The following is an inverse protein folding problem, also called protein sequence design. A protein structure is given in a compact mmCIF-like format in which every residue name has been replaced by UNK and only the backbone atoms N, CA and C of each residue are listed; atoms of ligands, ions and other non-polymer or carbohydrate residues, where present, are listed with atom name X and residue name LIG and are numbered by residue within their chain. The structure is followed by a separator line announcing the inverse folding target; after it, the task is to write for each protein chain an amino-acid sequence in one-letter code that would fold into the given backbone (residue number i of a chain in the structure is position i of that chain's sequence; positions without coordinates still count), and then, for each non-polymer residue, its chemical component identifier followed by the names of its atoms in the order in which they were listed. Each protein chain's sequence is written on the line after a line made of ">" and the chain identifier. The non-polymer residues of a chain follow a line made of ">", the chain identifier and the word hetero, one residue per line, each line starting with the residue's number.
data_IF_769596631893
#
_entry.id   IF_769596631893
#
_cell.length_a   1.000
_cell.length_b   1.000
_cell.length_c   1.000
_cell.angle_alpha   90.00
_cell.angle_beta   90.00
_cell.angle_gamma   90.00
#
_symmetry.space_group_name_H-M   'P 1'
#
loop_
_entity.id
_entity.type
_entity.pdbx_description
1 polymer ?
#
# COMPACT_ATOMS: atom_id res chain seq x y z
N UNK A 1 -1.82 33.66 -16.20
CA UNK A 1 -2.98 32.94 -17.05
C UNK A 1 -1.81 31.58 -17.58
N UNK A 2 -3.13 30.73 -17.33
CA UNK A 2 -2.25 29.26 -17.68
C UNK A 2 -1.46 29.05 -19.41
N UNK A 3 -2.37 29.65 -19.97
CA UNK A 3 -1.86 29.85 -21.72
C UNK A 3 -0.60 30.73 -21.53
N UNK A 4 -0.70 31.56 -20.95
CA UNK A 4 0.45 32.81 -20.47
C UNK A 4 2.04 32.49 -20.64
N UNK A 5 1.86 31.03 -19.74
CA UNK A 5 2.95 30.38 -18.96
C UNK A 5 2.94 29.56 -20.19
N UNK A 6 2.20 28.86 -20.75
CA UNK A 6 2.92 27.87 -21.83
C UNK A 6 3.27 28.35 -23.36
N UNK A 7 3.00 29.82 -23.13
CA UNK A 7 3.16 31.11 -24.41
C UNK A 7 2.08 30.40 -25.85
N UNK A 8 0.93 29.76 -25.08
CA UNK A 8 -0.08 29.94 -26.31
C UNK A 8 -1.29 30.43 -26.36
N UNK A 9 -1.69 30.63 -27.43
CA UNK A 9 -3.75 30.91 -27.74
C UNK A 9 -4.62 30.33 -26.91
N UNK A 10 -5.43 30.50 -26.09
CA UNK A 10 -6.21 30.44 -25.49
C UNK A 10 -7.58 29.55 -27.07
N UNK A 11 -7.51 29.45 -27.88
CA UNK A 11 -7.55 28.90 -29.10
C UNK A 11 -6.94 27.64 -29.53
N UNK A 12 -5.28 27.38 -28.60
CA UNK A 12 -4.81 26.02 -29.22
C UNK A 12 -5.35 24.59 -29.00
N UNK A 13 -4.95 24.30 -29.77
CA UNK A 13 -5.07 22.73 -29.54
C UNK A 13 -4.90 22.00 -28.12
N UNK A 14 -4.61 20.49 -28.47
CA UNK A 14 -3.50 19.94 -27.66
C UNK A 14 -2.81 19.36 -28.09
N UNK A 15 -2.24 19.53 -29.06
CA UNK A 15 -0.88 19.04 -29.50
C UNK A 15 0.17 20.22 -29.48
N UNK A 16 -0.75 21.58 -29.57
CA UNK A 16 0.44 23.10 -29.84
C UNK A 16 0.57 22.95 -28.47
N UNK A 17 -0.24 22.61 -27.53
CA UNK A 17 -0.40 22.95 -25.84
C UNK A 17 0.63 22.19 -25.42
N UNK A 18 0.93 20.61 -25.88
CA UNK A 18 1.66 19.47 -25.49
C UNK A 18 3.22 19.66 -26.13
N UNK A 19 2.95 20.60 -27.33
CA UNK A 19 4.44 20.77 -27.86
C UNK A 19 4.93 21.97 -27.08
N UNK A 20 4.52 22.88 -26.88
CA UNK A 20 5.06 23.81 -25.94
C UNK A 20 5.48 23.49 -24.49
N UNK A 21 4.14 22.90 -23.85
CA UNK A 21 4.83 22.46 -22.85
C UNK A 21 6.24 21.66 -22.66
N UNK A 22 6.34 20.65 -24.03
CA UNK A 22 7.63 20.17 -24.38
C UNK A 22 9.03 21.17 -24.11
N UNK A 23 8.53 21.68 -25.04
CA UNK A 23 9.86 23.47 -24.85
C UNK A 23 10.02 23.39 -23.72
N UNK A 24 9.07 24.30 -23.23
CA UNK A 24 9.14 24.92 -22.17
C UNK A 24 9.71 23.88 -21.03
N UNK A 25 9.80 22.64 -20.62
CA UNK A 25 10.28 21.93 -19.66
C UNK A 25 11.52 21.19 -20.14
N UNK A 26 12.33 21.25 -21.46
CA UNK A 26 13.17 21.57 -21.73
C UNK A 26 14.33 22.28 -21.37
N UNK A 27 13.50 23.63 -21.40
CA UNK A 27 14.36 24.77 -21.49
C UNK A 27 14.31 24.87 -19.75
N UNK A 28 13.85 24.79 -18.88
CA UNK A 28 13.21 25.28 -17.73
C UNK A 28 13.68 24.12 -16.55
N UNK A 29 14.48 22.88 -17.27
CA UNK A 29 14.67 21.75 -16.39
C UNK A 29 15.75 21.95 -15.49
N UNK A 30 15.57 21.27 -13.88
CA UNK A 30 16.85 21.62 -12.75
C UNK A 30 17.72 21.40 -12.79
N UNK A 31 18.14 20.20 -13.83
CA UNK A 31 19.28 19.57 -14.22
C UNK A 31 20.37 20.69 -14.97
N UNK A 32 19.23 21.05 -15.69
CA UNK A 32 20.39 22.36 -16.69
C UNK A 32 20.79 23.77 -16.37
N UNK A 33 20.28 24.19 -14.96
CA UNK A 33 20.69 25.36 -14.31
C UNK A 33 21.57 24.77 -13.27
N UNK A 34 23.11 25.11 -13.14
CA UNK A 34 23.91 24.87 -12.18
C UNK A 34 24.12 25.41 -11.13
N UNK A 35 23.93 26.81 -11.32
CA UNK A 35 23.75 27.85 -10.39
C UNK A 35 22.49 27.89 -9.93
N UNK A 36 22.83 27.90 -8.27
CA UNK A 36 21.64 27.91 -7.02
C UNK A 36 20.80 28.71 -7.35
N UNK A 37 20.80 30.09 -7.50
CA UNK A 37 19.59 30.84 -7.81
C UNK A 37 18.79 30.35 -8.86
N UNK A 38 19.64 30.32 -10.35
CA UNK A 38 19.08 30.38 -11.58
C UNK A 38 18.44 28.72 -11.61
N UNK A 39 18.78 27.51 -10.43
CA UNK A 39 17.92 26.40 -10.04
C UNK A 39 16.75 26.55 -9.74
N UNK A 40 16.66 27.92 -8.66
CA UNK A 40 15.34 28.17 -7.74
C UNK A 40 14.59 28.25 -8.63
N UNK A 41 14.66 29.46 -9.55
CA UNK A 41 14.33 30.39 -10.83
C UNK A 41 13.48 28.74 -11.51
N UNK A 42 14.23 28.05 -12.13
CA UNK A 42 13.92 27.31 -12.94
C UNK A 42 13.06 26.18 -12.25
N UNK A 43 13.48 25.98 -10.97
CA UNK A 43 12.21 24.90 -10.30
C UNK A 43 10.57 25.59 -10.23
N UNK A 44 10.61 26.96 -9.97
CA UNK A 44 9.61 27.94 -10.00
C UNK A 44 9.13 27.54 -11.31
N UNK A 45 9.79 27.95 -12.39
CA UNK A 45 9.23 28.22 -13.67
C UNK A 45 8.67 26.68 -14.21
N UNK A 46 9.59 25.55 -13.74
CA UNK A 46 8.90 24.19 -14.10
C UNK A 46 7.71 23.71 -13.19
N UNK A 47 7.50 24.20 -12.23
CA UNK A 47 5.81 24.19 -11.09
C UNK A 47 4.89 24.68 -11.78
N UNK A 48 5.31 25.97 -12.47
CA UNK A 48 4.25 26.47 -13.19
C UNK A 48 3.88 25.92 -14.61
N UNK A 49 4.95 25.73 -15.30
CA UNK A 49 4.56 24.81 -16.70
C UNK A 49 3.51 23.64 -16.32
N UNK A 50 4.20 23.20 -15.64
CA UNK A 50 3.61 21.70 -14.81
C UNK A 50 2.17 22.03 -14.56
N UNK A 51 2.11 23.12 -13.97
CA UNK A 51 0.71 23.10 -13.75
C UNK A 51 -0.31 23.49 -14.82
N UNK A 52 0.20 24.62 -15.51
CA UNK A 52 -0.98 25.18 -16.85
C UNK A 52 -1.07 23.53 -17.99
N UNK A 53 0.17 22.92 -17.75
CA UNK A 53 0.17 21.85 -18.83
C UNK A 53 -1.40 21.03 -17.96
N UNK A 54 -1.28 20.42 -17.19
CA UNK A 54 -2.24 19.90 -16.36
C UNK A 54 -4.06 20.15 -16.46
N UNK A 55 -3.62 21.47 -16.23
CA UNK A 55 -5.23 21.87 -16.29
C UNK A 55 -5.61 21.91 -17.36
N UNK A 56 -4.78 22.18 -18.76
CA UNK A 56 -4.77 22.88 -20.32
C UNK A 56 -4.74 21.54 -21.06
N UNK A 57 -4.40 20.44 -20.52
CA UNK A 57 -4.65 19.70 -21.25
C UNK A 57 -5.16 17.92 -20.98
N UNK A 58 -6.22 18.26 -20.15
CA UNK A 58 -7.99 17.93 -19.72
C UNK A 58 -8.99 18.76 -20.17
N UNK A 59 -9.34 18.04 -21.04
CA UNK A 59 -10.86 18.88 -21.58
C UNK A 59 -11.67 19.69 -20.51
N UNK A 60 -12.00 18.17 -19.60
CA UNK A 60 -12.91 19.11 -19.06
C UNK A 60 -12.76 20.14 -17.53
N UNK A 61 -11.01 19.80 -16.76
CA UNK A 61 -10.53 21.07 -16.17
C UNK A 61 -9.85 22.57 -17.46
N UNK A 62 -9.68 22.14 -18.72
CA UNK A 62 -10.03 23.46 -19.63
C UNK A 62 -10.90 24.12 -19.64
N UNK A 63 -12.37 23.61 -19.63
CA UNK A 63 -13.41 24.18 -19.75
C UNK A 63 -13.54 25.20 -18.69
N UNK A 64 -13.59 24.10 -17.53
CA UNK A 64 -13.95 25.13 -16.25
C UNK A 64 -12.83 25.86 -15.54
N UNK A 65 -11.64 25.74 -15.76
CA UNK A 65 -10.66 27.27 -16.39
C UNK A 65 -10.96 28.40 -17.11
N UNK A 66 -11.47 27.59 -18.08
CA UNK A 66 -12.02 29.01 -19.15
C UNK A 66 -13.20 29.69 -18.74
N UNK A 67 -14.09 29.12 -17.90
CA UNK A 67 -15.39 29.59 -17.39
C UNK A 67 -14.99 30.22 -15.98
N UNK A 68 -13.96 29.61 -15.35
CA UNK A 68 -14.30 30.14 -14.09
C UNK A 68 -13.11 30.40 -12.98
N UNK A 69 -11.83 30.07 -14.08
CA UNK A 69 -10.51 30.76 -13.83
C UNK A 69 -10.07 29.52 -13.01
N UNK A 70 -8.66 30.02 -12.04
CA UNK A 70 -8.15 29.26 -11.16
C UNK A 70 -9.14 29.14 -9.80
N UNK A 71 -9.76 29.79 -9.72
CA UNK A 71 -11.48 29.89 -8.45
C UNK A 71 -11.82 28.51 -8.81
N UNK A 72 -12.35 28.16 -10.12
CA UNK A 72 -13.12 27.19 -10.52
C UNK A 72 -12.27 25.76 -10.02
N UNK A 73 -11.15 25.88 -10.97
CA UNK A 73 -10.28 24.49 -10.96
C UNK A 73 -10.03 24.21 -9.13
N UNK A 74 -9.94 24.90 -8.44
CA UNK A 74 -10.05 25.14 -6.59
C UNK A 74 -11.23 24.86 -6.16
N UNK A 75 -12.29 24.78 -6.79
CA UNK A 75 -13.67 24.25 -6.15
C UNK A 75 -13.59 22.79 -7.22
N UNK A 76 -13.33 22.34 -7.96
CA UNK A 76 -13.96 21.10 -8.37
C UNK A 76 -12.38 20.23 -8.20
N UNK A 77 -11.67 20.53 -7.88
CA UNK A 77 -10.46 19.54 -7.16
C UNK A 77 -10.96 18.84 -6.05
N UNK A 78 -12.37 18.85 -5.05
CA UNK A 78 -13.10 17.93 -4.50
C UNK A 78 -13.58 16.98 -5.06
N UNK A 79 -13.62 16.40 -6.37
CA UNK A 79 -14.14 15.46 -7.12
C UNK A 79 -12.41 14.49 -7.63
N UNK A 80 -11.49 15.51 -7.68
CA UNK A 80 -10.78 14.81 -8.65
C UNK A 80 -9.51 13.25 -7.57
N UNK A 81 -9.72 12.41 -8.58
CA UNK A 81 -9.14 11.35 -8.46
C UNK A 81 -7.75 11.68 -7.89
N UNK A 82 -6.92 10.97 -7.00
CA UNK A 82 -5.53 11.37 -6.81
C UNK A 82 -4.59 11.08 -8.14
N UNK A 83 -4.06 12.10 -8.40
CA UNK A 83 -3.77 11.63 -10.15
C UNK A 83 -2.36 10.72 -9.69
N UNK A 84 -2.24 9.49 -9.98
CA UNK A 84 -1.55 9.15 -10.10
C UNK A 84 -0.17 9.08 -10.97
N UNK A 85 0.61 9.97 -10.68
CA UNK A 85 2.00 10.91 -11.28
C UNK A 85 2.41 9.47 -12.15
N UNK A 86 2.29 8.48 -12.17
CA UNK A 86 2.91 7.12 -13.04
C UNK A 86 1.65 6.89 -14.26
N UNK A 87 0.62 7.45 -14.44
CA UNK A 87 0.02 7.09 -15.57
C UNK A 87 0.04 8.93 -16.47
N UNK A 88 0.33 9.87 -15.98
CA UNK A 88 0.96 10.87 -16.26
C UNK A 88 2.20 10.92 -17.06
N UNK A 89 3.05 10.57 -15.90
CA UNK A 89 4.54 10.75 -16.13
C UNK A 89 4.56 9.46 -17.60
N UNK A 90 3.95 8.21 -17.56
CA UNK A 90 3.97 7.43 -18.74
C UNK A 90 2.85 7.58 -20.07
N UNK A 91 2.28 8.70 -20.08
CA UNK A 91 1.75 9.37 -21.10
C UNK A 91 2.56 10.26 -21.52
N UNK A 92 3.35 11.15 -21.00
CA UNK A 92 4.41 12.12 -21.44
C UNK A 92 5.49 11.73 -21.79
N UNK A 93 6.46 10.99 -21.59
CA UNK A 93 7.66 10.35 -20.98
C UNK A 93 7.63 9.27 -22.17
N UNK A 94 6.68 8.02 -22.42
CA UNK A 94 6.22 7.16 -23.46
C UNK A 94 6.72 7.73 -25.55
N UNK A 95 6.11 9.09 -24.93
CA UNK A 95 6.85 9.45 -26.42
C UNK A 95 8.04 10.21 -26.87
N UNK A 96 8.52 10.37 -25.76
CA UNK A 96 10.13 10.65 -25.52
C UNK A 96 10.91 9.92 -25.57
N UNK A 97 10.86 8.35 -25.92
CA UNK A 97 11.75 7.03 -25.96
C UNK A 97 12.98 7.60 -27.27
N UNK A 98 12.57 7.72 -27.61
CA UNK A 98 13.63 8.19 -28.90
C UNK A 98 14.70 9.26 -28.84
N UNK A 99 14.72 9.56 -27.63
CA UNK A 99 15.72 10.77 -27.48
C UNK A 99 16.58 10.78 -26.59
N UNK A 100 18.24 10.47 -26.78
CA UNK A 100 18.91 9.53 -26.22
C UNK A 100 19.71 10.60 -24.61
N UNK A 101 18.59 11.73 -24.59
CA UNK A 101 18.32 12.08 -23.37
C UNK A 101 17.79 11.19 -21.95
N UNK A 102 16.20 11.00 -22.73
CA UNK A 102 15.17 9.92 -22.28
C UNK A 102 16.39 8.57 -21.26
N UNK A 103 17.48 8.02 -22.30
CA UNK A 103 17.12 7.00 -21.94
C UNK A 103 18.35 7.31 -20.13
N UNK A 104 19.42 8.59 -20.41
CA UNK A 104 19.88 9.13 -19.30
C UNK A 104 19.02 9.40 -17.99
N UNK A 105 17.51 9.77 -17.90
CA UNK A 105 16.97 9.93 -17.21
C UNK A 105 15.93 8.71 -16.90
N UNK A 106 15.85 7.52 -17.77
CA UNK A 106 15.40 6.72 -17.93
C UNK A 106 16.26 5.71 -16.92
N UNK A 107 16.95 5.63 -17.13
CA UNK A 107 18.62 5.34 -15.76
C UNK A 107 18.38 5.75 -14.38
N UNK A 108 18.41 6.94 -14.15
CA UNK A 108 18.32 7.59 -13.10
C UNK A 108 16.45 7.70 -12.21
N UNK A 109 15.60 7.79 -13.19
CA UNK A 109 14.30 6.98 -13.19
C UNK A 109 13.71 6.40 -12.91
N UNK A 110 14.02 5.05 -13.61
CA UNK A 110 13.51 3.95 -13.20
C UNK A 110 14.55 3.20 -11.81
N UNK A 111 15.50 3.81 -11.19
CA UNK A 111 15.73 3.97 -9.98
C UNK A 111 14.81 4.86 -9.01
N UNK A 112 14.36 5.73 -9.23
CA UNK A 112 13.57 6.73 -9.11
C UNK A 112 12.08 6.22 -8.32
N UNK A 113 11.62 5.40 -10.14
CA UNK A 113 10.22 4.56 -9.87
C UNK A 113 10.22 3.41 -9.58
N UNK A 114 11.12 2.97 -9.37
CA UNK A 114 12.08 1.44 -8.23
C UNK A 114 11.39 1.90 -6.79
N UNK A 115 12.43 3.03 -6.91
CA UNK A 115 12.19 3.79 -5.46
C UNK A 115 10.88 4.51 -4.91
N UNK A 116 10.26 4.86 -5.99
CA UNK A 116 8.93 5.22 -5.46
C UNK A 116 7.76 4.26 -5.46
N UNK A 117 7.63 3.18 -6.39
CA UNK A 117 6.93 1.97 -6.26
C UNK A 117 7.57 1.12 -5.49
N UNK A 118 8.70 1.11 -4.83
CA UNK A 118 8.63 0.48 -4.03
C UNK A 118 8.49 1.31 -2.37
N UNK A 119 8.53 2.60 -2.33
CA UNK A 119 8.32 3.46 -1.75
C UNK A 119 6.99 3.50 -0.91
N UNK A 120 5.55 3.26 -1.80
CA UNK A 120 4.09 3.08 -1.66
C UNK A 120 4.09 1.40 -1.12
N UNK A 121 5.32 0.50 -0.69
CA UNK A 121 5.13 -0.50 0.05
C UNK A 121 5.99 -1.03 0.60
N UNK A 122 7.28 -0.18 1.05
CA UNK A 122 7.96 -0.64 1.63
C UNK A 122 7.97 -1.41 3.43
N UNK A 123 8.38 -2.36 3.57
CA UNK A 123 8.18 -3.03 4.68
C UNK A 123 8.93 -1.68 5.83
N UNK A 124 9.06 -0.88 7.14
CA UNK A 124 9.36 -0.01 7.42
C UNK A 124 10.76 -0.48 8.10
N UNK A 125 11.40 -1.30 7.89
CA UNK A 125 13.07 -1.90 8.27
C UNK A 125 13.75 -1.37 7.26
N UNK A 126 13.41 -0.84 5.81
CA UNK A 126 14.27 -0.26 5.31
C UNK A 126 14.73 0.97 4.72
N UNK A 127 13.07 1.51 5.30
CA UNK A 127 13.42 2.75 5.66
C UNK A 127 14.25 3.55 7.16
N UNK A 128 15.30 3.98 6.93
CA UNK A 128 16.37 4.33 7.82
C UNK A 128 15.92 5.74 7.41
N UNK A 129 15.23 6.31 8.62
CA UNK A 129 14.47 7.27 8.99
C UNK A 129 15.48 8.40 9.07
N UNK A 130 16.36 8.92 7.90
CA UNK A 130 16.95 10.41 7.87
C UNK A 130 15.51 10.80 8.05
N UNK A 131 15.23 11.36 9.25
CA UNK A 131 14.58 13.01 9.97
C UNK A 131 14.80 13.88 8.94
N UNK A 132 14.11 13.62 7.62
CA UNK A 132 13.96 14.74 7.02
C UNK A 132 13.07 15.88 7.40
N UNK A 133 13.44 17.20 7.99
CA UNK A 133 12.63 18.06 8.11
C UNK A 133 11.46 18.65 7.53
N UNK A 134 10.60 17.75 7.07
CA UNK A 134 10.03 18.32 5.80
C UNK A 134 8.02 18.43 7.13
N UNK A 135 8.36 19.70 7.44
CA UNK A 135 7.39 20.40 8.69
C UNK A 135 6.41 20.40 8.52
N UNK A 136 5.92 19.86 6.97
CA UNK A 136 4.25 19.36 7.31
C UNK A 136 4.08 18.14 7.25
N UNK A 137 4.73 16.90 7.30
CA UNK A 137 4.41 15.70 7.81
C UNK A 137 3.86 15.12 8.91
N UNK A 138 3.02 14.39 8.30
CA UNK A 138 1.63 13.89 9.39
C UNK A 138 1.61 12.36 8.65
N UNK A 139 2.12 11.42 10.12
CA UNK A 139 2.17 9.80 10.11
C UNK A 139 0.48 9.88 10.95
N UNK A 140 -0.21 8.95 9.94
CA UNK A 140 -1.35 8.60 10.86
C UNK A 140 -1.63 6.94 10.71
N UNK A 141 -1.73 6.42 12.02
CA UNK A 141 -2.01 4.48 11.87
C UNK A 141 -3.25 4.84 11.08
N UNK A 142 -3.64 3.40 10.17
CA UNK A 142 -4.41 2.89 10.32
C UNK A 142 -4.71 1.69 10.46
N UNK A 143 -5.70 1.33 11.22
CA UNK A 143 -5.86 -0.18 11.58
C UNK A 143 -6.81 -0.93 11.06
N UNK A 144 -6.64 -1.85 10.54
CA UNK A 144 -7.37 -2.93 9.20
C UNK A 144 -7.65 -4.27 9.85
N UNK A 145 -8.71 -4.60 9.64
CA UNK A 145 -8.62 -6.32 10.21
C UNK A 145 -8.30 -7.02 9.39
N UNK A 146 -8.12 -8.18 9.28
CA UNK A 146 -7.82 -9.61 8.21
C UNK A 146 -8.01 -9.49 7.21
N UNK A 147 -9.94 -9.80 7.09
CA UNK A 147 -10.57 -9.71 6.13
C UNK A 147 -10.53 -8.45 5.21
N UNK A 148 -10.02 -7.03 5.65
CA UNK A 148 -10.30 -5.82 5.44
C UNK A 148 -9.02 -6.25 4.40
N UNK A 149 -7.63 -6.83 4.77
CA UNK A 149 -6.78 -7.40 4.26
C UNK A 149 -6.38 -8.08 3.10
N UNK A 150 -7.42 -9.11 3.37
CA UNK A 150 -8.12 -10.52 2.66
C UNK A 150 -8.25 -9.81 1.37
N UNK A 151 -9.64 -9.47 1.46
CA UNK A 151 -10.77 -8.42 0.48
C UNK A 151 -10.55 -7.70 -0.59
N UNK A 152 -9.46 -6.61 0.43
CA UNK A 152 -9.01 -5.33 -0.10
C UNK A 152 -10.33 -4.44 0.27
N UNK A 153 -10.22 -3.31 0.81
CA UNK A 153 -11.35 -2.00 0.97
C UNK A 153 -10.74 -0.66 0.39
N UNK A 154 -11.58 -0.13 0.27
CA UNK A 154 -11.58 1.25 0.21
C UNK A 154 -12.33 2.04 1.31
N UNK A 155 -11.02 2.70 1.87
CA UNK A 155 -11.53 3.75 3.12
C UNK A 155 -11.77 5.06 3.25
N UNK A 156 -12.48 6.03 4.16
CA UNK A 156 -12.42 6.83 4.06
C UNK A 156 -12.03 7.15 5.17
N UNK A 157 -10.73 8.95 5.11
CA UNK A 157 -10.32 9.15 6.11
C UNK A 157 -10.35 11.55 6.13
N UNK A 158 -11.43 11.36 6.84
CA UNK A 158 -11.28 12.91 6.94
C UNK A 158 -10.05 13.75 7.58
N UNK A 159 -9.42 14.70 7.17
CA UNK A 159 -8.07 15.45 7.59
C UNK A 159 -9.01 17.10 7.61
N UNK A 160 -8.29 17.38 8.59
CA UNK A 160 -8.28 19.37 8.59
C UNK A 160 -7.00 19.41 8.39
N UNK A 161 -6.40 20.38 7.35
CA UNK A 161 -5.34 20.66 7.07
C UNK A 161 -5.23 22.16 6.95
N UNK A 162 -4.17 22.72 7.41
CA UNK A 162 -3.86 24.31 7.43
C UNK A 162 -3.37 24.59 5.46
N UNK A 163 -4.05 25.36 4.98
CA UNK A 163 -3.88 26.21 3.48
C UNK A 163 -3.14 27.57 3.86
N UNK A 164 -2.58 28.29 3.34
CA UNK A 164 -2.05 29.43 2.87
C UNK A 164 -2.63 29.82 1.91
N UNK A 165 -3.30 31.16 2.02
CA UNK A 165 -3.83 31.63 0.96
C UNK A 165 -3.40 32.73 0.97
N UNK A 166 -2.50 33.38 0.00
CA UNK A 166 -1.42 34.25 0.41
C UNK A 166 -1.10 34.48 1.48
N UNK A 167 -1.00 35.58 2.62
CA UNK A 167 -0.43 35.32 3.91
C UNK A 167 -1.50 35.07 4.96
N UNK A 168 -2.58 34.45 4.64
CA UNK A 168 -3.80 34.62 5.50
C UNK A 168 -3.66 32.68 5.38
N UNK A 169 -3.67 32.14 6.67
CA UNK A 169 -3.96 30.78 6.93
C UNK A 169 -5.49 30.42 6.60
N UNK A 170 -5.76 29.25 6.21
CA UNK A 170 -7.40 28.64 6.48
C UNK A 170 -7.21 27.50 6.64
N UNK A 171 -8.02 26.70 7.41
CA UNK A 171 -8.24 25.50 7.90
C UNK A 171 -8.90 24.83 6.51
N UNK A 172 -9.02 23.85 5.99
CA UNK A 172 -9.60 23.25 4.93
C UNK A 172 -9.98 21.34 5.55
N UNK A 173 -10.98 21.33 5.71
CA UNK A 173 -11.76 19.79 6.05
C UNK A 173 -11.65 19.07 4.63
N UNK A 174 -10.88 17.88 4.13
CA UNK A 174 -10.93 16.84 2.83
C UNK A 174 -11.06 15.57 4.05
N UNK A 175 -11.47 14.86 2.34
CA UNK A 175 -11.70 13.35 2.43
C UNK A 175 -10.85 12.86 1.54
N UNK A 176 -10.13 12.24 2.22
CA UNK A 176 -8.83 11.06 1.62
C UNK A 176 -9.71 9.60 1.16
N UNK A 177 -9.64 8.74 0.34
CA UNK A 177 -9.90 7.64 -0.27
C UNK A 177 -8.82 6.90 0.00
N UNK A 178 -8.73 6.06 0.07
CA UNK A 178 -7.52 4.89 1.27
C UNK A 178 -8.24 4.23 0.14
N UNK A 179 -6.92 3.29 -0.82
CA UNK A 179 -7.38 1.92 -1.71
C UNK A 179 -6.34 1.26 -0.96
N UNK A 180 -7.35 -0.27 0.07
CA UNK A 180 -6.37 -0.85 0.66
C UNK A 180 -6.56 -1.98 -0.28
N UNK A 181 -5.12 -2.57 -1.19
CA UNK A 181 -5.19 -3.70 -1.97
C UNK A 181 -4.93 -5.08 -1.31
N UNK A 182 -5.78 -6.61 -1.58
CA UNK A 182 -5.06 -7.46 -1.04
C UNK A 182 -4.12 -7.47 -0.88
N UNK A 183 -3.48 -8.30 0.58
CA UNK A 183 -2.27 -8.93 0.26
C UNK A 183 -1.55 -8.04 0.95
N UNK A 184 -2.03 -6.44 1.48
CA UNK A 184 -1.38 -5.46 1.81
C UNK A 184 -0.67 -6.11 3.00
N UNK A 185 0.59 -5.83 3.25
CA UNK A 185 1.77 -6.42 4.46
C UNK A 185 0.99 -5.31 5.39
N UNK A 186 1.63 -5.93 6.88
CA UNK A 186 1.46 -5.58 8.22
C UNK A 186 3.25 -4.26 8.31
N UNK A 187 2.35 -2.68 8.77
CA UNK A 187 3.65 -2.09 8.61
C UNK A 187 4.01 -1.22 6.94
N UNK A 188 3.07 -1.41 5.75
CA UNK A 188 2.81 -0.79 4.48
C UNK A 188 2.96 0.47 5.16
N UNK A 189 3.77 1.78 4.21
CA UNK A 189 3.18 3.22 4.32
C UNK A 189 2.68 3.42 2.83
N UNK A 190 1.29 4.40 3.03
CA UNK A 190 0.59 4.94 2.05
C UNK A 190 0.81 5.86 2.24
N UNK A 191 1.30 6.84 0.79
CA UNK A 191 1.58 8.25 1.22
C UNK A 191 0.80 8.84 0.10
N UNK A 192 0.49 10.17 0.89
CA UNK A 192 -0.32 11.31 0.05
C UNK A 192 0.21 12.43 -0.24
N UNK A 193 1.14 12.54 -1.33
CA UNK A 193 1.99 13.79 -1.48
C UNK A 193 0.87 15.12 -1.04
N UNK A 194 1.54 16.27 -0.60
CA UNK A 194 0.55 17.54 -0.54
C UNK A 194 -0.45 17.43 0.02
N UNK A 195 -0.70 16.60 0.74
CA UNK A 195 -2.37 16.59 1.44
C UNK A 195 -2.07 16.93 2.86
N UNK A 196 -0.25 17.03 3.43
CA UNK A 196 -0.69 17.43 5.15
C UNK A 196 -0.78 19.17 4.68
N UNK A 197 0.18 19.27 6.14
CA UNK A 197 -0.12 21.03 6.62
C UNK A 197 0.91 21.81 5.44
N UNK A 198 0.48 23.20 4.97
CA UNK A 198 1.22 23.79 5.05
C UNK A 198 1.46 24.59 5.83
N UNK A 199 3.07 24.87 5.62
CA UNK A 199 3.55 25.75 7.53
C UNK A 199 3.75 26.83 7.30
N UNK A 200 4.13 27.56 5.79
CA UNK A 200 4.14 28.88 5.24
C UNK A 200 4.02 29.04 4.22
N UNK A 201 3.56 30.48 4.03
CA UNK A 201 2.97 30.45 2.29
C UNK A 201 3.65 30.02 1.20
N UNK A 202 5.59 30.30 1.65
CA UNK A 202 6.48 30.12 0.72
C UNK A 202 6.63 28.42 0.41
N UNK A 203 6.32 27.56 1.37
CA UNK A 203 6.52 26.25 1.61
C UNK A 203 4.85 25.06 0.52
N UNK A 204 5.52 24.40 -0.35
CA UNK A 204 4.51 23.45 -0.46
C UNK A 204 3.76 22.72 1.28
N UNK A 205 2.83 21.96 0.17
CA UNK A 205 2.07 21.27 2.12
C UNK A 205 2.95 19.68 1.92
N UNK A 206 3.10 19.92 3.30
CA UNK A 206 3.83 18.58 3.65
C UNK A 206 2.42 17.11 3.06
N UNK A 207 3.21 15.96 3.46
CA UNK A 207 2.35 14.92 2.97
C UNK A 207 2.26 14.19 3.97
N UNK A 208 1.06 13.20 4.20
CA UNK A 208 0.67 12.41 4.57
C UNK A 208 0.46 11.36 4.78
N UNK A 209 1.33 10.34 5.54
CA UNK A 209 1.42 9.00 5.91
C UNK A 209 0.55 8.14 6.40
N UNK A 210 0.31 7.01 5.78
CA UNK A 210 -0.93 6.21 6.38
C UNK A 210 -0.12 5.06 6.95
N UNK A 211 0.34 4.53 8.03
CA UNK A 211 0.82 3.34 8.51
C UNK A 211 -0.26 2.52 8.80
N UNK A 212 -0.05 1.50 7.99
CA UNK A 212 -1.07 0.12 8.24
C UNK A 212 -0.46 -0.68 9.47
N UNK A 213 -1.47 -0.57 10.42
CA UNK A 213 -1.83 -1.78 11.44
C UNK A 213 -2.38 -2.76 11.27
N UNK A 214 -2.14 -4.44 11.49
CA UNK A 214 -3.47 -5.54 11.21
C UNK A 214 -3.83 -5.21 12.66
N UNK A 215 -5.35 -5.37 13.18
CA UNK A 215 -5.96 -5.84 14.43
C UNK A 215 -5.53 -6.82 14.43
N UNK A 216 -5.36 -7.59 15.60
CA UNK A 216 -5.51 -8.74 16.40
C UNK A 216 -6.42 -9.59 15.99
N UNK A 217 -6.61 -10.51 15.21
CA UNK A 217 -7.57 -11.29 14.81
C UNK A 217 -8.05 -12.82 16.06
N UNK A 218 -9.23 -13.13 16.36
CA UNK A 218 -9.13 -13.97 17.10
C UNK A 218 -8.78 -15.47 17.18
N UNK A 219 -9.08 -15.64 15.69
CA UNK A 219 -8.53 -17.01 14.67
C UNK A 219 -7.49 -17.33 14.59
N UNK A 220 -6.87 -16.28 13.72
CA UNK A 220 -5.79 -16.34 12.80
C UNK A 220 -4.12 -15.64 13.60
N UNK A 221 -3.64 -15.56 13.02
CA UNK A 221 -1.91 -15.07 13.05
C UNK A 221 -1.77 -15.07 11.79
N UNK A 222 -1.72 -13.70 11.51
CA UNK A 222 -0.90 -13.65 10.12
C UNK A 222 0.75 -13.43 10.00
N UNK A 223 1.10 -14.44 9.52
CA UNK A 223 2.91 -14.20 8.97
C UNK A 223 2.97 -14.14 7.90
N UNK A 224 3.55 -13.22 7.56
CA UNK A 224 3.58 -12.98 6.38
C UNK A 224 2.48 -13.23 5.00
N UNK A 225 2.46 -13.82 4.08
CA UNK A 225 1.11 -14.31 3.78
C UNK A 225 0.42 -15.61 3.79
N UNK A 226 1.33 -16.17 5.08
CA UNK A 226 0.41 -17.61 5.63
C UNK A 226 -0.10 -16.75 6.62
N UNK A 227 -1.33 -17.83 6.92
CA UNK A 227 -1.92 -17.54 8.01
C UNK A 227 -1.50 -18.61 8.93
N UNK A 228 -1.50 -18.52 10.37
CA UNK A 228 -1.52 -19.45 11.45
C UNK A 228 -2.50 -20.01 12.15
N UNK A 229 -3.03 -21.04 12.39
CA UNK A 229 -4.28 -21.47 12.88
C UNK A 229 -3.93 -22.26 14.09
N UNK A 230 -4.22 -22.13 15.61
CA UNK A 230 -3.53 -22.87 16.78
C UNK A 230 -5.08 -23.90 16.68
N UNK A 231 -5.11 -24.65 16.57
CA UNK A 231 -6.14 -26.08 16.81
C UNK A 231 -5.93 -26.72 18.30
N UNK A 232 -6.46 -26.84 19.45
CA UNK A 232 -5.98 -27.87 20.27
C UNK A 232 -6.80 -29.06 20.28
N UNK A 233 -6.10 -30.05 20.77
CA UNK A 233 -6.77 -31.40 20.64
C UNK A 233 -6.48 -32.41 21.61
N UNK A 234 -7.22 -33.56 22.00
CA UNK A 234 -7.28 -33.83 23.14
C UNK A 234 -6.06 -35.05 22.80
N UNK A 235 -5.51 -35.94 23.49
CA UNK A 235 -4.68 -37.25 23.32
C UNK A 235 -5.39 -38.31 23.01
N UNK A 236 -6.50 -37.88 23.13
CA UNK A 236 -7.83 -38.99 21.86
C UNK A 236 -7.79 -39.00 20.58
N UNK A 237 -7.73 -37.92 20.41
CA UNK A 237 -7.80 -37.06 19.10
C UNK A 237 -6.59 -37.09 18.29
N UNK A 238 -5.60 -36.78 19.02
CA UNK A 238 -4.29 -37.19 18.62
C UNK A 238 -3.83 -38.07 18.37
N UNK A 239 -3.92 -39.27 18.81
CA UNK A 239 -3.93 -40.73 18.49
C UNK A 239 -4.86 -41.56 17.64
N UNK A 240 -6.32 -40.92 17.80
CA UNK A 240 -7.39 -41.95 17.05
C UNK A 240 -7.60 -41.20 15.61
N UNK A 241 -7.30 -39.75 15.22
CA UNK A 241 -7.37 -39.28 14.58
C UNK A 241 -9.27 -38.10 14.81
N UNK A 242 -8.91 -37.38 13.88
CA UNK A 242 -10.09 -36.65 13.89
C UNK A 242 -10.79 -35.67 12.62
N UNK A 243 -12.03 -35.23 12.65
CA UNK A 243 -12.12 -34.26 11.17
C UNK A 243 -12.41 -32.52 12.34
N UNK A 244 -12.50 -31.62 11.57
CA UNK A 244 -13.37 -30.08 12.16
C UNK A 244 -12.83 -29.47 11.12
N UNK A 245 -13.70 -27.90 11.00
CA UNK A 245 -13.81 -27.21 9.54
C UNK A 245 -13.50 -26.06 10.44
N UNK A 246 -12.36 -25.54 10.05
CA UNK A 246 -12.21 -23.49 9.60
C UNK A 246 -13.22 -23.42 9.01
N UNK A 247 -13.94 -22.01 9.95
CA UNK A 247 -13.65 -21.07 8.42
C UNK A 247 -13.08 -19.84 8.51
N UNK A 248 -12.73 -19.83 6.93
CA UNK A 248 -11.95 -18.58 6.42
C UNK A 248 -11.82 -17.54 6.40
N UNK A 249 -10.94 -16.61 6.13
CA UNK A 249 -11.08 -15.12 5.98
C UNK A 249 -12.65 -14.59 5.22
N UNK A 250 -13.04 -15.76 4.13
CA UNK A 250 -13.87 -15.18 3.20
C UNK A 250 -14.92 -15.94 3.26
N UNK A 251 -14.87 -16.46 4.30
CA UNK A 251 -16.11 -17.14 4.85
C UNK A 251 -16.55 -18.55 4.64
N UNK A 252 -15.71 -19.32 3.92
CA UNK A 252 -15.65 -20.57 3.37
C UNK A 252 -15.20 -21.64 4.28
N UNK A 253 -16.29 -22.88 4.75
CA UNK A 253 -15.75 -24.00 5.28
C UNK A 253 -14.56 -24.46 4.85
N UNK A 254 -13.56 -24.78 5.61
CA UNK A 254 -12.71 -25.79 5.31
C UNK A 254 -13.01 -27.11 6.22
N UNK A 255 -12.86 -28.02 5.44
CA UNK A 255 -13.39 -29.67 6.15
C UNK A 255 -11.52 -29.85 5.96
N UNK A 256 -11.12 -30.19 7.35
CA UNK A 256 -9.89 -31.02 7.45
C UNK A 256 -9.89 -32.50 8.41
N UNK A 257 -9.59 -33.36 7.76
CA UNK A 257 -9.26 -34.73 7.91
C UNK A 257 -7.91 -35.15 8.04
N UNK A 258 -7.31 -35.53 9.36
CA UNK A 258 -6.31 -35.98 10.46
C UNK A 258 -6.79 -37.37 10.72
N UNK A 259 -6.04 -38.15 9.75
CA UNK A 259 -5.63 -39.71 9.51
C UNK A 259 -4.80 -40.56 10.82
N UNK A 260 -3.83 -39.62 10.86
CA UNK A 260 -2.94 -40.01 11.22
C UNK A 260 -2.21 -39.68 12.50
N UNK A 261 -1.27 -40.19 12.85
CA UNK A 261 -1.56 -39.80 14.82
C UNK A 261 -0.18 -38.20 14.55
N UNK A 262 -1.08 -37.74 15.57
CA UNK A 262 0.04 -36.25 15.69
C UNK A 262 0.61 -36.04 16.51
N UNK A 263 1.90 -35.92 16.40
CA UNK A 263 2.77 -35.85 17.21
C UNK A 263 3.24 -34.49 17.78
N UNK A 264 3.53 -34.10 18.91
CA UNK A 264 3.82 -32.66 19.89
C UNK A 264 4.53 -31.79 18.50
N UNK A 265 3.80 -30.75 18.54
CA UNK A 265 4.75 -29.84 17.76
C UNK A 265 4.77 -29.98 15.92
N UNK A 266 3.51 -30.99 15.61
CA UNK A 266 3.28 -30.86 14.47
C UNK A 266 2.57 -30.23 13.59
N UNK A 267 2.46 -29.93 12.61
CA UNK A 267 2.10 -28.52 11.38
C UNK A 267 1.08 -29.28 10.67
N UNK A 268 0.24 -28.79 10.09
CA UNK A 268 -0.64 -29.23 8.60
C UNK A 268 -0.40 -27.91 8.07
N UNK A 269 0.01 -28.08 6.98
CA UNK A 269 -0.20 -27.28 5.67
C UNK A 269 -1.42 -27.22 4.59
N UNK A 270 -1.79 -26.39 4.57
CA UNK A 270 -3.22 -26.69 3.20
C UNK A 270 -2.68 -25.44 2.69
N UNK A 271 -2.23 -25.58 1.18
CA UNK A 271 -1.72 -24.66 0.47
C UNK A 271 -2.77 -23.73 0.13
N UNK A 272 -2.29 -22.12 -0.23
CA UNK A 272 -3.57 -21.48 -1.16
C UNK A 272 -4.58 -21.14 -0.48
N UNK A 273 -4.67 -21.25 1.23
CA UNK A 273 -5.74 -20.79 2.04
C UNK A 273 -5.00 -20.23 3.01
N UNK A 274 -3.77 -19.31 2.73
CA UNK A 274 -3.30 -18.12 3.48
C UNK A 274 -3.64 -16.59 2.74
N UNK A 275 -3.28 -15.73 3.44
CA UNK A 275 -3.12 -14.17 2.94
C UNK A 275 -2.82 -14.21 1.16
N UNK A 276 -3.65 -13.32 0.53
CA UNK A 276 -3.62 -12.89 -1.12
C UNK A 276 -1.81 -12.64 -1.02
N UNK A 277 -1.06 -12.76 -2.24
CA UNK A 277 -0.33 -11.83 -2.31
C UNK A 277 -0.64 -10.66 -3.14
N UNK A 278 0.08 -9.45 -2.65
CA UNK A 278 -0.26 -8.31 -3.46
C UNK A 278 -0.18 -7.82 -4.93
N UNK A 279 1.19 -8.46 -5.47
CA UNK A 279 1.27 -8.87 -6.81
C UNK A 279 0.24 -9.41 -7.73
N UNK A 280 -0.51 -10.57 -7.17
CA UNK A 280 -1.18 -11.56 -7.56
C UNK A 280 -2.08 -12.09 -6.69
N UNK A 281 -3.25 -11.64 -6.94
CA UNK A 281 -4.00 -11.49 -5.58
C UNK A 281 -4.92 -13.29 -5.56
N UNK A 282 -4.81 -13.59 -7.31
CA UNK A 282 -5.53 -15.14 -7.34
C UNK A 282 -4.54 -15.90 -6.66
N UNK A 283 -3.08 -15.61 -6.19
CA UNK A 283 -2.24 -16.85 -5.61
C UNK A 283 -1.70 -15.84 -4.17
N UNK A 284 -2.26 -17.06 -2.83
CA UNK A 284 -2.26 -16.99 -1.79
C UNK A 284 -1.19 -17.93 -1.33
N UNK A 285 -0.75 -17.39 0.26
CA UNK A 285 0.09 -18.19 0.96
C UNK A 285 -0.24 -18.96 1.61
N UNK A 286 -0.01 -20.13 2.51
CA UNK A 286 -0.85 -21.27 2.91
C UNK A 286 -1.39 -20.85 4.21
N UNK A 287 -2.50 -22.09 4.41
CA UNK A 287 -3.21 -22.12 6.14
C UNK A 287 -1.79 -22.93 6.60
N UNK A 288 -1.41 -22.73 8.08
CA UNK A 288 -0.26 -23.50 8.76
C UNK A 288 -1.24 -24.22 9.75
N UNK A 289 -1.42 -24.75 10.63
CA UNK A 289 -2.98 -25.63 11.23
C UNK A 289 -1.37 -26.01 12.21
N UNK A 290 -1.40 -25.56 13.41
CA UNK A 290 -0.17 -26.14 14.61
C UNK A 290 -1.37 -26.69 15.91
N UNK A 291 -0.79 -27.73 15.80
CA UNK A 291 -1.70 -28.82 16.72
C UNK A 291 -1.10 -28.33 17.92
N UNK A 292 -1.78 -28.30 19.49
CA UNK A 292 -1.89 -28.51 20.64
C UNK A 292 -2.44 -29.02 21.58
N UNK A 293 -1.37 -29.70 21.98
CA UNK A 293 -1.77 -31.27 22.85
C UNK A 293 -2.13 -30.55 24.41
N UNK A 294 -3.69 -30.97 24.76
CA UNK A 294 -3.98 -30.80 26.11
C UNK A 294 -4.18 -32.00 26.61
N UNK A 295 -3.71 -32.03 27.75
CA UNK A 295 -3.20 -33.37 28.48
C UNK A 295 -4.56 -33.03 29.99
N UNK A 296 -4.97 -34.24 30.07
CA UNK A 296 -5.43 -34.37 31.56
C UNK A 296 -4.56 -33.76 32.80
N UNK A 297 -5.64 -33.05 33.77
CA UNK A 297 -4.72 -32.88 34.41
C UNK A 297 -4.33 -33.77 35.60
N UNK A 298 -5.52 -34.61 35.85
CA UNK A 298 -5.33 -35.57 36.80
C UNK A 298 -5.92 -36.95 36.61
N UNK A 299 -4.62 -38.57 36.53
CA UNK A 299 -5.52 -39.12 35.91
C UNK A 299 -5.45 -40.44 37.24
N UNK A 300 -6.75 -41.13 37.25
CA UNK A 300 -6.22 -42.22 38.51
C UNK A 300 -5.80 -43.38 38.06
N UNK A 301 -4.94 -44.32 39.30
CA UNK A 301 -3.86 -45.33 38.96
C UNK A 301 -4.18 -46.39 38.48
N UNK A 302 -5.76 -46.42 37.86
CA UNK A 302 -6.34 -47.24 37.08
C UNK A 302 -5.97 -47.15 35.41
N UNK A 303 -6.48 -45.86 35.22
CA UNK A 303 -6.54 -45.52 33.70
C UNK A 303 -4.59 -45.08 33.54
N UNK A 304 -3.78 -45.07 34.36
CA UNK A 304 -2.51 -45.16 34.20
C UNK A 304 -2.09 -46.35 33.80
N UNK A 305 -2.65 -47.64 34.96
CA UNK A 305 -2.33 -48.90 34.13
C UNK A 305 -2.84 -49.22 32.93
N UNK A 306 -3.68 -48.79 32.60
CA UNK A 306 -4.39 -49.27 31.38
C UNK A 306 -3.61 -48.79 30.30
N UNK A 307 -3.07 -47.17 30.16
CA UNK A 307 -2.26 -46.85 29.36
C UNK A 307 -1.26 -47.24 28.78
N UNK A 308 -0.74 -47.81 30.16
CA UNK A 308 0.78 -48.15 30.16
C UNK A 308 0.42 -49.90 29.08
N UNK A 309 -0.14 -50.57 29.44
CA UNK A 309 -0.80 -51.70 28.99
C UNK A 309 -0.92 -51.82 27.57
N UNK A 310 -1.51 -50.64 26.84
CA UNK A 310 -1.65 -50.30 25.87
C UNK A 310 -0.45 -49.89 24.77
N UNK A 311 0.58 -48.80 25.47
CA UNK A 311 1.80 -48.35 25.02
C UNK A 311 2.67 -49.73 25.24
N UNK A 312 2.92 -50.70 25.30
CA UNK A 312 3.51 -51.53 25.88
C UNK A 312 3.24 -52.62 24.78
N UNK A 313 2.12 -53.04 24.79
CA UNK A 313 1.77 -53.64 23.57
C UNK A 313 1.94 -53.09 22.12
N UNK A 314 2.02 -52.13 21.95
CA UNK A 314 2.11 -51.31 20.79
C UNK A 314 3.87 -51.06 20.23
N UNK A 315 4.57 -51.23 21.38
CA UNK A 315 6.00 -51.00 21.40
C UNK A 315 6.71 -52.43 20.60
N UNK A 316 6.18 -54.25 21.63
CA UNK A 316 6.64 -54.82 21.11
C UNK A 316 6.00 -55.43 19.47
N UNK A 317 5.72 -54.77 18.68
CA UNK A 317 4.84 -54.58 17.77
C UNK A 317 5.79 -54.09 16.72
N UNK A 318 6.44 -52.75 16.98
CA UNK A 318 7.18 -52.33 16.40
C UNK A 318 9.15 -53.06 16.40
N UNK A 319 8.79 -53.97 17.45
CA UNK A 319 10.65 -54.48 17.72
C UNK A 319 10.58 -55.89 16.76
N UNK A 320 9.60 -56.21 15.70
CA UNK A 320 9.47 -57.66 15.29
C UNK A 320 9.79 -57.42 13.95
N UNK A 321 10.21 -55.94 13.53
CA UNK A 321 11.39 -56.04 12.29
C UNK A 321 12.45 -56.01 11.61
#
# INVERSE_FOLDING_TARGET
>A
DYYDILGVTKSADIDQITKSYKKLAIKWHPDKHTDKDDKLYAEEMFKSISSAYSVLSDEHLRKIYDTHGIEGIKGSVESYKPFYYTEYFNKIINPLKNFSFVTLLNDKYHKLSNFLHSAEYKPFSSLKTRRNNNPGLREITLELTLEELYQGCKKEYKIVKNVYVGLTNFQIDKTLVIDIKPGLEDNALIMFHMEGDQVSPSTPPGNIIFKIFTKKHDTFIRRGNNLIYKHYITLEQALKGFNFSIKSLDNKDIIINVDNIVSPNSKMIIPNEGMPYMDNPNHKGDLIIEFIHIYPETMTEAEKIALRDIINSTNDKNTSY
#
